data_IF_697255398041
#
_entry.id   IF_697255398041
#
_cell.length_a   1.000
_cell.length_b   1.000
_cell.length_c   1.000
_cell.angle_alpha   90.00
_cell.angle_beta   90.00
_cell.angle_gamma   90.00
#
_symmetry.space_group_name_H-M   'P 1'
#
loop_
_entity.id
_entity.type
_entity.pdbx_description
1 polymer ?
#
# COMPACT_ATOMS: atom_id res chain seq x y z
N UNK A 1 4.80 -23.30 4.02
CA UNK A 1 3.52 -22.99 4.69
C UNK A 1 3.35 -21.44 4.76
N UNK A 2 1.72 -20.94 4.07
CA UNK A 2 1.94 -19.75 4.24
C UNK A 2 1.42 -19.29 5.98
N UNK A 3 2.22 -18.77 6.95
CA UNK A 3 2.10 -18.77 8.58
C UNK A 3 0.51 -17.88 8.74
N UNK A 4 0.24 -18.84 10.00
CA UNK A 4 -1.52 -18.44 10.59
C UNK A 4 -1.07 -17.03 10.98
N UNK A 5 -2.44 -16.24 11.38
CA UNK A 5 -2.69 -15.29 12.00
C UNK A 5 -1.61 -14.76 12.95
N UNK A 6 -1.07 -13.46 12.89
CA UNK A 6 -0.27 -13.02 14.11
C UNK A 6 0.06 -11.74 13.95
N UNK A 7 0.38 -11.33 15.30
CA UNK A 7 0.52 -10.01 16.08
C UNK A 7 2.35 -9.53 15.90
N UNK A 8 2.35 -8.08 15.41
CA UNK A 8 3.79 -8.05 15.85
C UNK A 8 3.23 -6.09 15.71
N UNK A 9 5.05 -5.85 16.62
CA UNK A 9 5.25 -4.37 16.54
C UNK A 9 5.27 -3.79 15.20
N UNK A 10 5.11 -2.84 14.60
CA UNK A 10 5.03 -2.00 13.72
C UNK A 10 6.16 -1.54 13.64
N UNK A 11 7.24 -1.72 13.11
CA UNK A 11 8.63 -0.33 13.45
C UNK A 11 8.78 0.52 12.21
N UNK A 12 8.70 -0.07 11.03
CA UNK A 12 9.08 0.96 10.17
C UNK A 12 7.68 0.87 8.94
N UNK A 13 7.47 2.19 8.20
CA UNK A 13 7.00 1.95 7.02
C UNK A 13 7.55 2.60 5.98
N UNK A 14 7.69 2.02 4.65
CA UNK A 14 8.33 2.01 2.99
C UNK A 14 7.78 2.88 2.43
N UNK A 15 6.41 2.71 2.48
CA UNK A 15 5.58 3.53 1.15
C UNK A 15 3.84 3.48 1.69
N UNK A 16 2.75 3.85 1.29
CA UNK A 16 1.85 4.16 1.28
C UNK A 16 1.02 2.40 1.43
N UNK A 17 1.78 1.34 0.88
CA UNK A 17 1.28 0.08 1.10
C UNK A 17 2.22 -0.95 2.02
N UNK A 18 3.82 -0.35 1.94
CA UNK A 18 4.37 -1.59 2.29
C UNK A 18 4.99 -0.98 3.80
N UNK A 19 5.18 -1.71 5.17
CA UNK A 19 5.70 -1.78 6.34
C UNK A 19 6.71 -2.79 6.35
N UNK A 20 6.75 -2.60 7.72
CA UNK A 20 7.74 -3.73 8.47
C UNK A 20 7.77 -3.93 9.44
N UNK A 21 7.48 -4.93 10.14
CA UNK A 21 7.20 -5.68 11.49
C UNK A 21 8.24 -5.94 12.09
N UNK A 22 8.23 -5.75 13.42
CA UNK A 22 9.13 -6.81 14.27
C UNK A 22 8.00 -8.47 14.97
N UNK A 23 8.43 -9.43 14.78
CA UNK A 23 7.78 -10.48 15.55
C UNK A 23 8.50 -10.50 16.78
N UNK A 24 7.53 -11.67 17.36
CA UNK A 24 7.69 -12.35 18.11
C UNK A 24 9.50 -12.96 18.80
N UNK A 25 9.65 -13.57 17.48
CA UNK A 25 11.23 -14.03 17.63
C UNK A 25 12.28 -12.60 17.22
N UNK A 26 11.86 -11.31 17.13
CA UNK A 26 12.85 -10.49 16.93
C UNK A 26 12.97 -10.02 15.46
N UNK A 27 12.39 -11.26 14.82
CA UNK A 27 12.78 -10.93 13.07
C UNK A 27 12.01 -9.74 12.53
N UNK A 28 12.79 -9.16 11.45
CA UNK A 28 12.19 -8.40 10.70
C UNK A 28 11.34 -8.97 9.68
N UNK A 29 10.13 -8.50 9.59
CA UNK A 29 9.31 -9.12 8.56
C UNK A 29 8.81 -7.91 7.53
N UNK A 30 8.70 -7.66 6.22
CA UNK A 30 8.24 -6.72 5.24
C UNK A 30 6.77 -7.58 4.73
N UNK A 31 5.96 -6.22 5.33
CA UNK A 31 4.34 -6.61 4.87
C UNK A 31 4.19 -5.80 4.08
N UNK A 32 3.49 -6.03 2.53
CA UNK A 32 2.92 -5.65 1.87
C UNK A 32 0.86 -5.71 1.76
N UNK A 33 0.97 -4.87 2.53
CA UNK A 33 -1.16 -3.96 2.26
C UNK A 33 -1.49 -5.41 1.29
N UNK A 34 -2.58 -5.93 1.10
CA UNK A 34 -3.05 -6.44 0.29
C UNK A 34 -4.06 -6.03 -0.19
N UNK A 35 -4.13 -6.16 -1.32
CA UNK A 35 -5.69 -5.97 -2.44
C UNK A 35 -5.12 -4.49 -2.88
N UNK A 36 -4.32 -3.84 -2.76
CA UNK A 36 -4.07 -2.39 -2.91
C UNK A 36 -3.01 -2.15 -3.39
N UNK A 37 -2.75 -0.47 -3.98
CA UNK A 37 -1.16 -0.10 -4.61
C UNK A 37 -1.13 1.21 -4.08
N UNK A 38 -0.40 1.54 -3.33
CA UNK A 38 -0.04 3.26 -3.18
C UNK A 38 0.58 3.99 -4.55
N UNK A 39 0.80 5.37 -4.63
CA UNK A 39 1.96 5.75 -5.36
C UNK A 39 3.35 5.54 -4.76
N UNK A 40 3.99 5.21 -5.32
CA UNK A 40 5.41 4.87 -5.54
C UNK A 40 6.32 6.06 -4.79
N UNK A 41 7.35 6.15 -4.39
CA UNK A 41 7.97 7.04 -3.55
C UNK A 41 8.29 8.68 -4.23
N UNK A 42 8.22 8.44 -5.56
CA UNK A 42 8.45 9.40 -6.33
C UNK A 42 7.22 10.29 -7.37
N UNK A 43 6.43 9.11 -7.30
CA UNK A 43 4.79 9.42 -7.64
C UNK A 43 4.05 10.93 -6.68
N UNK A 44 3.71 11.71 -7.37
CA UNK A 44 2.56 12.13 -6.65
C UNK A 44 2.27 11.51 -5.59
N UNK A 45 1.39 12.68 -4.55
CA UNK A 45 0.70 11.42 -3.23
C UNK A 45 1.56 10.42 -2.70
N UNK A 46 3.04 10.33 -3.13
CA UNK A 46 3.77 9.24 -2.90
C UNK A 46 4.40 9.54 -1.66
N UNK A 47 4.55 10.58 -0.47
CA UNK A 47 5.06 11.24 0.74
C UNK A 47 3.59 10.78 1.70
N UNK A 48 2.62 11.49 1.05
CA UNK A 48 1.16 11.77 1.69
C UNK A 48 0.74 10.71 2.08
N UNK A 49 0.44 9.63 1.00
CA UNK A 49 0.49 8.28 1.31
C UNK A 49 1.17 6.99 2.21
N UNK A 50 2.50 7.71 2.34
CA UNK A 50 3.04 6.91 3.75
C UNK A 50 3.11 7.68 4.90
N UNK A 51 2.80 9.03 4.83
CA UNK A 51 2.85 9.65 6.28
C UNK A 51 1.31 9.27 6.72
N UNK A 52 0.51 8.94 6.00
CA UNK A 52 -1.09 8.02 6.03
C UNK A 52 -0.96 6.45 7.02
N UNK A 53 -0.55 6.15 6.09
CA UNK A 53 0.32 5.11 6.52
C UNK A 53 0.83 4.69 8.25
N UNK A 54 1.79 5.65 8.43
CA UNK A 54 2.34 5.83 9.36
C UNK A 54 2.00 6.55 10.22
N UNK A 55 0.73 7.02 10.47
CA UNK A 55 -0.22 7.59 11.85
C UNK A 55 -0.90 6.37 11.99
N UNK A 56 -1.60 5.63 10.72
CA UNK A 56 -2.47 4.42 11.20
C UNK A 56 -1.38 3.16 11.73
N UNK A 57 -0.36 3.23 11.52
CA UNK A 57 0.68 1.74 11.26
C UNK A 57 1.66 2.11 12.54
N UNK A 58 2.68 3.25 12.17
CA UNK A 58 3.59 2.80 13.02
C UNK A 58 3.76 3.45 14.63
N UNK A 59 4.65 2.04 14.98
CA UNK A 59 4.56 2.41 16.52
C UNK A 59 3.68 0.95 17.29
N UNK A 60 2.86 0.79 16.73
CA UNK A 60 1.57 -0.28 17.05
C UNK A 60 1.00 -0.97 16.81
N UNK A 61 0.98 -1.93 17.60
CA UNK A 61 0.37 -3.71 17.15
C UNK A 61 -0.71 -3.54 16.16
N UNK A 62 0.48 -4.74 15.32
CA UNK A 62 -0.76 -4.86 14.17
C UNK A 62 -0.78 -6.51 13.85
N UNK A 63 -2.25 -6.58 14.03
CA UNK A 63 -2.66 -8.01 13.19
C UNK A 63 -2.74 -8.32 11.71
N UNK A 64 -1.47 -9.35 11.05
CA UNK A 64 -1.30 -9.63 10.03
C UNK A 64 -1.99 -11.00 9.89
N UNK A 65 -2.56 -10.90 8.63
CA UNK A 65 -3.08 -12.48 8.04
C UNK A 65 -2.58 -12.37 6.82
N UNK A 66 -1.22 -13.32 6.50
CA UNK A 66 -0.53 -13.75 5.57
C UNK A 66 -1.74 -14.35 4.83
N UNK A 67 -1.35 -14.44 3.36
CA UNK A 67 -2.26 -14.53 1.93
C UNK A 67 -1.28 -15.25 1.02
N UNK A 68 0.25 -14.27 0.76
CA UNK A 68 1.28 -14.79 -0.23
C UNK A 68 2.21 -14.56 0.28
N UNK A 69 3.66 -14.76 -0.63
CA UNK A 69 4.47 -14.11 -0.96
C UNK A 69 4.54 -13.43 -2.54
N UNK A 70 5.05 -12.30 -2.23
CA UNK A 70 5.57 -11.80 -4.03
C UNK A 70 6.78 -12.07 -3.96
N UNK A 71 7.19 -11.86 -5.44
CA UNK A 71 8.53 -12.18 -5.49
C UNK A 71 9.38 -11.56 -5.15
N UNK A 72 9.30 -10.55 -4.37
CA UNK A 72 10.20 -9.91 -3.58
C UNK A 72 10.51 -10.30 -2.16
N UNK A 73 10.09 -11.29 -1.92
CA UNK A 73 9.77 -11.96 -0.69
C UNK A 73 8.82 -11.64 0.68
N UNK A 74 8.29 -10.00 0.39
CA UNK A 74 7.69 -9.65 0.89
C UNK A 74 6.33 -10.66 1.38
N UNK A 75 5.79 -10.69 2.73
CA UNK A 75 4.29 -11.14 3.09
C UNK A 75 2.94 -10.13 2.22
N UNK A 76 2.41 -10.54 1.52
CA UNK A 76 1.09 -9.78 0.97
C UNK A 76 -0.17 -10.42 2.26
N UNK A 77 -0.45 -9.49 3.24
CA UNK A 77 -1.21 -9.55 3.79
C UNK A 77 -2.39 -8.52 4.02
N UNK A 78 -3.82 -8.56 4.44
CA UNK A 78 -4.56 -7.86 5.07
C UNK A 78 -3.71 -7.61 6.30
N UNK A 79 -4.00 -5.88 6.82
CA UNK A 79 -3.40 -5.88 8.04
C UNK A 79 -4.55 -4.56 8.90
N UNK A 80 -4.73 -4.89 10.00
CA UNK A 80 -5.27 -4.15 11.12
C UNK A 80 -4.52 -3.68 12.49
N UNK A 81 -4.02 -2.52 12.21
CA UNK A 81 -3.46 -1.49 13.13
C UNK A 81 -4.20 -0.90 14.54
N UNK A 82 -4.21 -1.66 15.44
CA UNK A 82 -4.93 -0.82 16.84
C UNK A 82 -6.44 -1.35 16.74
N UNK A 83 -6.72 -1.77 15.83
CA UNK A 83 -8.04 -2.34 15.40
C UNK A 83 -8.78 -1.12 13.99
N UNK A 84 -7.97 -0.88 13.40
CA UNK A 84 -8.37 0.03 12.40
C UNK A 84 -7.91 -1.17 11.02
N UNK A 85 -8.62 -1.55 10.13
CA UNK A 85 -8.20 -1.89 9.10
C UNK A 85 -7.07 -0.80 7.84
N UNK A 86 -6.00 -1.05 7.90
CA UNK A 86 -4.91 -0.37 7.43
C UNK A 86 -4.99 -0.05 5.58
N UNK A 87 -5.35 -1.22 5.36
CA UNK A 87 -5.83 -1.53 3.51
C UNK A 87 -6.99 -0.64 3.81
N UNK A 88 -8.39 -0.51 4.28
CA UNK A 88 -9.59 -0.67 3.58
C UNK A 88 -9.50 1.24 4.07
N UNK A 89 -8.80 1.51 5.20
CA UNK A 89 -8.46 3.04 5.71
C UNK A 89 -7.30 4.07 4.58
N UNK A 90 -6.93 3.27 3.90
CA UNK A 90 -5.67 4.02 2.78
C UNK A 90 -6.28 4.16 1.68
N UNK A 91 -7.65 3.41 1.14
CA UNK A 91 -8.51 3.63 0.38
C UNK A 91 -9.35 4.60 0.56
N UNK A 92 -9.79 4.64 1.63
CA UNK A 92 -11.11 5.42 2.65
C UNK A 92 -10.67 6.74 2.32
N UNK A 93 -9.12 6.68 2.75
CA UNK A 93 -8.19 8.23 2.35
C UNK A 93 -7.79 9.00 1.38
N UNK A 94 -8.41 8.09 0.54
CA UNK A 94 -7.69 8.41 -0.85
C UNK A 94 -6.10 8.23 -1.23
N UNK A 95 -5.15 7.50 -0.55
CA UNK A 95 -4.22 7.08 -0.28
C UNK A 95 -3.55 5.86 -1.25
N UNK A 96 -4.23 5.31 -1.36
CA UNK A 96 -3.79 3.75 -2.49
C UNK A 96 -5.07 3.66 -3.22
N UNK A 97 -4.77 2.97 -4.26
CA UNK A 97 -5.90 2.50 -4.92
C UNK A 97 -5.99 0.89 -4.97
N UNK A 98 -7.49 0.87 -4.87
CA UNK A 98 -8.26 -0.64 -5.73
C UNK A 98 -6.80 -1.64 -6.21
N UNK A 99 -6.44 -2.43 -6.30
CA UNK A 99 -5.66 -3.25 -7.26
C UNK A 99 -6.25 -4.26 -7.66
N UNK A 100 -7.10 -3.61 -9.12
CA UNK A 100 -8.59 -4.72 -9.41
C UNK A 100 -7.89 -5.99 -9.99
N UNK A 101 -6.32 -6.21 -10.37
CA UNK A 101 -5.82 -8.08 -10.59
C UNK A 101 -6.02 -8.42 -9.26
N UNK A 102 -6.16 -8.14 -8.06
CA UNK A 102 -5.86 -9.04 -6.87
C UNK A 102 -6.60 -8.83 -5.82
N UNK A 103 -7.91 -7.96 -6.01
CA UNK A 103 -8.60 -7.22 -5.34
C UNK A 103 -9.65 -8.11 -5.09
N UNK A 104 -10.03 -8.86 -3.67
CA UNK A 104 -11.42 -9.84 -4.24
C UNK A 104 -12.38 -9.01 -3.11
N UNK A 105 -11.97 -8.20 -2.00
CA UNK A 105 -12.65 -7.82 -1.43
C UNK A 105 -13.38 -6.22 -2.06
N UNK A 106 -14.82 -6.42 -2.10
CA UNK A 106 -15.83 -5.72 -3.16
C UNK A 106 -16.26 -4.17 -1.84
N UNK A 107 -15.92 -4.24 -0.62
CA UNK A 107 -15.69 -3.03 0.03
C UNK A 107 -14.52 -2.12 -0.14
N UNK A 108 -13.68 -2.80 -0.73
CA UNK A 108 -12.64 -1.56 -1.12
C UNK A 108 -12.97 -1.04 -2.19
N UNK A 109 -13.87 -1.40 -3.28
CA UNK A 109 -13.69 -0.44 -4.37
C UNK A 109 -15.39 0.23 -3.82
N UNK A 110 -16.08 0.01 -3.47
CA UNK A 110 -17.38 1.08 -2.69
C UNK A 110 -15.95 2.16 -1.56
N UNK A 111 -15.34 2.01 -1.08
CA UNK A 111 -14.96 3.02 -0.35
C UNK A 111 -13.51 3.64 -1.36
N UNK A 112 -13.38 3.58 -2.39
CA UNK A 112 -12.57 3.95 -3.11
C UNK A 112 -13.55 5.41 -3.94
N UNK A 113 -14.49 4.29 -4.48
CA UNK A 113 -15.76 5.67 -4.96
C UNK A 113 -16.33 6.17 -4.09
N UNK A 114 -16.39 6.03 -2.43
CA UNK A 114 -16.14 7.46 -1.87
C UNK A 114 -15.46 8.38 -1.90
N UNK A 115 -14.20 7.70 -1.48
CA UNK A 115 -13.24 8.56 -1.57
C UNK A 115 -13.21 9.74 -2.68
N UNK A 116 -13.43 9.27 -4.16
CA UNK A 116 -13.59 9.52 -5.33
C UNK A 116 -14.54 10.97 -5.18
N UNK A 117 -15.90 10.37 -5.45
CA UNK A 117 -16.63 11.64 -5.34
C UNK A 117 -16.45 12.21 -3.82
N UNK A 118 -15.65 12.33 -2.61
CA UNK A 118 -15.15 13.27 -2.19
C UNK A 118 -14.70 14.29 -2.33
N UNK A 119 -13.38 13.81 -3.07
CA UNK A 119 -12.25 14.23 -3.80
C UNK A 119 -11.13 14.22 -2.63
N UNK A 120 -11.10 12.81 -1.69
CA UNK A 120 -10.27 12.63 -0.93
C UNK A 120 -9.03 12.63 -1.53
N UNK A 121 -7.79 12.80 -1.01
CA UNK A 121 -6.11 12.42 -1.22
C UNK A 121 -5.72 12.88 -2.53
N UNK A 122 -5.72 11.71 -3.54
CA UNK A 122 -5.10 11.20 -4.80
C UNK A 122 -6.71 11.79 -5.71
N UNK A 123 -7.65 12.03 -5.17
CA UNK A 123 -8.90 12.40 -5.97
C UNK A 123 -8.94 14.29 -6.18
N UNK A 124 -8.25 14.59 -4.94
CA UNK A 124 -8.68 16.09 -4.77
C UNK A 124 -7.85 16.66 -5.92
N UNK A 125 -7.00 16.33 -6.82
CA UNK A 125 -6.02 17.42 -8.03
C UNK A 125 -7.52 17.33 -9.40
N UNK A 126 -6.99 17.93 -10.31
CA UNK A 126 -8.26 18.25 -11.19
C UNK A 126 -7.49 17.55 -12.39
N UNK A 127 -6.44 16.99 -11.96
CA UNK A 127 -5.69 16.42 -13.34
C UNK A 127 -5.85 14.76 -12.71
N UNK A 128 -6.07 13.96 -13.61
CA UNK A 128 -6.14 12.56 -13.13
C UNK A 128 -4.96 11.84 -12.45
N UNK A 129 -4.70 11.92 -10.83
CA UNK A 129 -3.80 10.97 -10.46
C UNK A 129 -3.30 9.74 -11.40
N UNK A 130 -2.41 9.76 -12.24
CA UNK A 130 -1.76 8.23 -12.91
C UNK A 130 -2.04 6.95 -11.84
N UNK A 131 -2.41 5.74 -12.02
CA UNK A 131 -2.61 4.84 -11.13
C UNK A 131 -0.92 4.70 -11.38
N UNK A 132 -0.21 3.40 -9.94
CA UNK A 132 1.14 2.86 -9.88
C UNK A 132 1.78 2.33 -10.76
N UNK A 133 0.71 1.57 -10.90
CA UNK A 133 0.90 0.31 -12.20
C UNK A 133 1.38 1.41 -13.59
N UNK A 134 0.62 1.76 -13.82
CA UNK A 134 1.01 2.81 -15.09
C UNK A 134 2.01 3.72 -14.83
N UNK A 135 2.47 4.45 -13.72
CA UNK A 135 3.50 5.11 -13.39
C UNK A 135 4.41 4.18 -13.61
N UNK A 136 5.00 3.06 -13.11
CA UNK A 136 5.90 2.05 -12.92
C UNK A 136 6.04 1.60 -14.98
N UNK A 137 5.02 1.59 -15.56
CA UNK A 137 4.77 1.64 -17.15
C UNK A 137 5.80 2.68 -18.08
N UNK A 138 5.37 3.87 -17.40
CA UNK A 138 5.96 5.32 -18.06
C UNK A 138 7.00 5.61 -17.48
N UNK A 139 7.95 5.40 -16.24
CA UNK A 139 9.00 5.47 -16.20
C UNK A 139 9.97 4.44 -16.92
N UNK A 140 9.73 3.24 -16.84
CA UNK A 140 10.25 2.23 -17.91
C UNK A 140 10.55 2.32 -19.36
N UNK A 141 9.68 2.96 -19.97
CA UNK A 141 10.00 3.68 -21.28
C UNK A 141 10.69 5.16 -21.28
N UNK A 142 10.64 6.05 -20.51
CA UNK A 142 11.52 6.69 -20.35
C UNK A 142 13.26 6.37 -20.33
N UNK A 143 13.36 5.34 -19.20
CA UNK A 143 14.84 4.53 -19.04
C UNK A 143 15.44 4.53 -20.07
N UNK A 144 14.62 3.21 -21.12
CA UNK A 144 15.22 3.08 -21.92
C UNK A 144 15.07 3.86 -23.46
N UNK A 145 13.96 4.67 -23.59
CA UNK A 145 14.81 5.52 -24.46
C UNK A 145 15.78 6.20 -24.23
N UNK A 146 16.03 6.76 -22.59
CA UNK A 146 17.70 7.76 -22.45
C UNK A 146 18.81 6.61 -22.85
N UNK A 147 18.83 5.22 -22.70
CA UNK A 147 19.70 4.61 -22.89
C UNK A 147 19.92 4.06 -24.48
N UNK A 148 19.43 4.33 -25.08
CA UNK A 148 19.19 4.76 -27.08
C UNK A 148 19.88 5.89 -27.42
N UNK A 149 20.01 6.83 -26.71
CA UNK A 149 20.65 8.36 -26.93
C UNK A 149 21.78 8.76 -26.26
N UNK A 150 22.34 7.83 -25.57
CA UNK A 150 23.98 7.74 -24.58
C UNK A 150 24.47 6.34 -25.11
#
# INVERSE_FOLDING_TARGET
>A
MLSALFFATVIGISDGDTLTVLNENKQQVKIRLAEIDAPEARQPFGAKSKQSLSELCFGKQAQIKPRAKDRYGRTVAPVTCDGVDANAEQVNRGMAWVYRKYAKDHNLYVLQYDAKAAGRGLWSEPSPTMPPWEWRKSVRHAAVQWLRYA
#
